data_IF_188729810317
#
_entry.id   IF_188729810317
#
_cell.length_a   1.000
_cell.length_b   1.000
_cell.length_c   1.000
_cell.angle_alpha   90.00
_cell.angle_beta   90.00
_cell.angle_gamma   90.00
#
_symmetry.space_group_name_H-M   'P 1'
#
loop_
_entity.id
_entity.type
_entity.pdbx_description
1 polymer ?
#
# COMPACT_ATOMS: atom_id res chain seq x y z
N UNK A 1 27.94 1.10 -1.36
CA UNK A 1 27.12 0.67 -1.86
C UNK A 1 25.75 2.22 -2.34
N UNK A 2 25.08 2.27 -3.11
CA UNK A 2 24.23 3.10 -3.78
C UNK A 2 23.09 3.44 -2.66
N UNK A 3 22.99 5.04 -2.48
CA UNK A 3 22.16 5.52 -1.07
C UNK A 3 20.34 5.43 -1.66
N UNK A 4 19.08 4.96 -1.51
CA UNK A 4 18.37 5.24 -1.23
C UNK A 4 17.44 6.37 -0.46
N UNK A 5 16.55 6.60 -1.18
CA UNK A 5 15.75 7.93 -0.33
C UNK A 5 14.23 7.26 0.45
N UNK A 6 14.24 7.30 1.12
CA UNK A 6 12.81 6.44 1.31
C UNK A 6 11.92 7.72 2.81
N UNK A 7 10.50 7.72 1.44
CA UNK A 7 10.07 8.69 2.37
C UNK A 7 8.39 8.34 2.54
N UNK A 8 8.47 8.54 3.89
CA UNK A 8 6.51 8.22 4.43
C UNK A 8 5.97 9.63 3.89
N UNK A 9 4.66 9.37 3.44
CA UNK A 9 3.95 10.83 3.14
C UNK A 9 2.57 10.77 2.89
N UNK A 10 2.34 12.10 3.01
CA UNK A 10 0.92 12.41 3.52
C UNK A 10 -0.27 12.80 2.68
N UNK A 11 -0.89 12.64 1.83
CA UNK A 11 -1.58 13.10 1.20
C UNK A 11 -2.73 14.42 1.18
N UNK A 12 -2.20 15.79 0.99
CA UNK A 12 -3.55 16.55 1.68
C UNK A 12 -4.53 16.47 0.58
N UNK A 13 -5.21 16.54 0.58
CA UNK A 13 -6.02 17.35 -0.06
C UNK A 13 -6.55 18.93 -0.18
N UNK A 14 -5.54 19.74 -1.55
CA UNK A 14 -5.91 21.07 -1.21
C UNK A 14 -6.97 21.44 -2.48
N UNK A 15 -7.81 22.11 -1.96
CA UNK A 15 -9.06 22.59 -1.88
C UNK A 15 -9.06 23.71 -3.72
N UNK A 16 -8.16 23.04 -4.13
CA UNK A 16 -8.17 23.04 -6.04
C UNK A 16 -7.30 22.43 -6.42
N UNK A 17 -7.83 21.21 -6.26
CA UNK A 17 -7.98 20.24 -7.63
C UNK A 17 -6.47 19.64 -7.49
N UNK A 18 -5.62 20.02 -6.84
CA UNK A 18 -3.92 19.13 -6.62
C UNK A 18 -3.75 18.62 -5.51
N UNK A 19 -3.78 17.03 -5.20
CA UNK A 19 -3.47 16.95 -3.90
C UNK A 19 -1.64 17.14 -3.69
N UNK A 20 -1.72 17.67 -2.37
CA UNK A 20 -0.02 18.36 -2.21
C UNK A 20 0.50 17.26 -1.25
N UNK A 21 1.89 16.54 -1.73
CA UNK A 21 2.37 15.41 -1.26
C UNK A 21 3.25 16.49 -0.06
N UNK A 22 2.60 15.55 1.42
CA UNK A 22 3.63 16.07 2.35
C UNK A 22 4.57 15.30 3.08
N UNK A 23 6.06 15.30 2.81
CA UNK A 23 6.80 14.57 3.74
C UNK A 23 6.63 15.00 4.95
N UNK A 24 6.48 12.89 5.55
CA UNK A 24 5.97 12.95 7.22
C UNK A 24 7.84 12.68 7.81
N UNK A 25 8.24 11.68 7.66
CA UNK A 25 9.41 11.22 7.69
C UNK A 25 10.43 10.97 6.39
N UNK A 26 11.65 11.13 6.78
CA UNK A 26 12.41 10.74 5.22
C UNK A 26 13.71 10.41 5.94
N UNK A 27 14.65 9.12 5.17
CA UNK A 27 15.35 8.25 5.63
C UNK A 27 16.30 7.81 4.41
N UNK A 28 17.21 7.69 4.80
CA UNK A 28 18.59 7.20 3.68
C UNK A 28 18.62 5.68 4.59
N UNK A 29 18.71 4.79 3.09
CA UNK A 29 19.07 3.50 3.17
C UNK A 29 20.03 3.27 2.38
N UNK A 30 20.95 2.30 2.79
CA UNK A 30 21.91 1.72 2.07
C UNK A 30 21.59 0.45 1.72
N UNK A 31 21.70 0.08 -0.06
CA UNK A 31 21.32 -1.00 -0.23
C UNK A 31 22.35 -1.61 -1.71
N UNK A 32 22.30 -2.91 -1.93
CA UNK A 32 23.52 -3.41 -3.27
C UNK A 32 22.81 -3.14 -4.44
N UNK A 33 21.29 -3.11 -3.94
CA UNK A 33 20.56 -3.39 -5.64
C UNK A 33 18.85 -2.88 -5.43
N UNK A 34 18.57 -2.51 -6.74
CA UNK A 34 17.25 -1.61 -6.52
C UNK A 34 16.34 -2.65 -5.89
N UNK A 35 15.94 -4.13 -6.11
CA UNK A 35 15.22 -4.96 -6.05
C UNK A 35 14.77 -5.56 -4.64
N UNK A 36 16.64 -5.16 -3.49
CA UNK A 36 16.64 -5.83 -2.26
C UNK A 36 16.13 -4.47 -1.63
N UNK A 37 16.06 -3.26 -1.88
CA UNK A 37 15.13 -2.12 -0.93
C UNK A 37 14.03 -1.98 -1.28
N UNK A 38 13.71 -2.57 -2.72
CA UNK A 38 12.12 -2.26 -2.68
C UNK A 38 11.52 -3.59 -1.75
N UNK A 39 11.58 -4.56 -1.79
CA UNK A 39 11.16 -6.36 -1.55
C UNK A 39 11.57 -5.24 0.28
N UNK A 40 12.57 -4.95 0.89
CA UNK A 40 12.41 -4.19 2.11
C UNK A 40 11.48 -3.52 2.51
N UNK A 41 11.25 -2.43 1.62
CA UNK A 41 10.24 -1.36 2.01
C UNK A 41 8.82 -1.58 1.68
N UNK A 42 8.42 -2.83 1.15
CA UNK A 42 7.36 -3.56 0.77
C UNK A 42 7.03 -4.09 1.56
N UNK A 43 8.03 -5.37 2.35
CA UNK A 43 7.83 -5.82 3.33
C UNK A 43 7.18 -5.11 4.64
N UNK A 44 8.04 -4.37 4.77
CA UNK A 44 7.83 -3.19 5.84
C UNK A 44 6.29 -2.70 6.34
N UNK A 45 6.27 -2.22 4.66
CA UNK A 45 4.89 -1.73 4.31
C UNK A 45 3.81 -2.30 4.85
N UNK A 46 4.02 -3.77 4.32
CA UNK A 46 2.55 -4.67 4.19
C UNK A 46 2.93 -5.08 5.98
N UNK A 47 3.83 -5.69 6.68
CA UNK A 47 3.97 -5.58 8.01
C UNK A 47 3.00 -4.77 9.01
N UNK A 48 2.94 -3.18 8.36
CA UNK A 48 2.78 -2.14 9.48
C UNK A 48 0.82 -1.65 9.05
N UNK A 49 0.35 -2.68 8.34
CA UNK A 49 -0.73 -2.17 7.84
C UNK A 49 -1.62 -4.01 7.41
N UNK A 50 -0.21 -4.76 8.05
CA UNK A 50 -1.66 -6.04 8.33
C UNK A 50 -1.45 -6.20 10.12
N UNK A 51 -1.26 -4.71 10.79
CA UNK A 51 -1.48 -4.80 12.07
C UNK A 51 -2.95 -4.44 11.87
N UNK A 52 -4.15 -4.90 12.93
CA UNK A 52 -5.35 -4.79 13.09
C UNK A 52 -5.43 -3.96 13.56
N UNK A 53 -4.88 -2.73 13.84
CA UNK A 53 -5.01 -1.41 14.68
C UNK A 53 -4.02 -0.61 13.67
N UNK A 54 -3.58 -1.01 11.97
CA UNK A 54 -3.10 -0.02 11.45
C UNK A 54 -3.73 1.22 10.83
N UNK A 55 -5.41 1.10 10.83
CA UNK A 55 -6.16 2.14 10.53
C UNK A 55 -6.06 3.26 11.78
N UNK A 56 -5.47 2.95 12.75
CA UNK A 56 -5.57 3.91 14.13
C UNK A 56 -4.00 4.75 13.89
N UNK A 57 -2.68 3.74 13.70
CA UNK A 57 -1.58 3.84 14.05
C UNK A 57 -0.81 4.52 12.94
N UNK A 58 -1.27 4.20 11.48
CA UNK A 58 -0.68 4.33 10.22
C UNK A 58 -0.85 6.10 9.97
N UNK A 59 0.01 6.91 10.49
CA UNK A 59 -0.63 8.45 9.72
C UNK A 59 0.14 8.81 8.63
N UNK A 60 0.92 7.89 7.40
CA UNK A 60 1.00 7.86 5.90
C UNK A 60 -0.08 7.61 5.19
N UNK A 61 0.00 7.82 4.02
CA UNK A 61 -0.33 7.47 2.95
C UNK A 61 -0.17 6.55 1.43
N UNK A 62 0.93 7.17 1.44
CA UNK A 62 2.19 5.88 0.69
C UNK A 62 3.79 6.02 1.29
N UNK A 63 4.36 5.16 1.01
CA UNK A 63 5.36 5.61 0.74
C UNK A 63 6.63 4.98 -0.65
N UNK A 64 7.51 6.14 -0.70
CA UNK A 64 7.92 6.26 -1.72
C UNK A 64 9.25 6.10 -1.95
N UNK A 65 9.95 5.34 -2.75
CA UNK A 65 11.42 5.20 -2.70
C UNK A 65 12.22 5.69 -4.11
N UNK A 66 13.52 6.58 -3.88
CA UNK A 66 13.86 7.01 -4.85
C UNK A 66 15.45 6.72 -4.35
N UNK A 67 15.96 6.41 -5.80
CA UNK A 67 17.46 6.43 -6.26
C UNK A 67 18.17 7.52 -6.02
N UNK A 68 19.06 7.43 -6.22
CA UNK A 68 20.39 8.73 -6.08
C UNK A 68 20.48 9.15 -7.69
N UNK A 69 19.72 10.59 -7.41
CA UNK A 69 19.29 12.05 -8.41
C UNK A 69 18.09 11.71 -8.62
N UNK A 70 17.46 11.59 -7.26
CA UNK A 70 15.98 11.87 -7.67
C UNK A 70 15.00 10.88 -8.04
N UNK A 71 15.04 10.01 -8.79
CA UNK A 71 14.65 9.13 -9.57
C UNK A 71 13.35 8.15 -8.43
N UNK A 72 12.43 8.50 -9.00
CA UNK A 72 11.35 7.25 -7.75
C UNK A 72 11.07 6.03 -8.70
N UNK A 73 11.49 5.00 -7.87
CA UNK A 73 11.77 3.77 -8.29
C UNK A 73 10.84 2.84 -7.89
N UNK A 74 10.06 3.16 -6.63
CA UNK A 74 9.01 2.24 -5.91
C UNK A 74 7.97 3.30 -5.36
N UNK A 75 6.66 2.84 -5.36
CA UNK A 75 5.77 3.67 -4.67
C UNK A 75 4.62 2.52 -3.71
N UNK A 76 4.75 2.38 -3.09
CA UNK A 76 3.65 1.69 -1.96
C UNK A 76 2.08 2.68 -1.52
N UNK A 77 1.07 2.40 -1.92
CA UNK A 77 0.10 3.54 -1.05
C UNK A 77 -0.84 2.68 -0.51
N UNK A 78 -1.37 3.02 0.84
CA UNK A 78 -2.36 2.17 1.84
C UNK A 78 -3.91 2.46 0.77
N UNK A 79 -3.87 3.09 0.45
CA UNK A 79 -5.89 3.04 -0.64
C UNK A 79 -5.31 1.60 -1.39
N UNK A 80 -4.02 1.56 -2.11
CA UNK A 80 -3.83 0.45 -3.14
C UNK A 80 -4.25 -0.52 -2.51
N UNK A 81 -3.35 -1.49 -1.34
CA UNK A 81 -3.09 -2.10 -0.14
C UNK A 81 -4.59 -2.65 0.09
N UNK A 82 -5.48 -1.77 0.45
CA UNK A 82 -6.91 -2.06 1.31
C UNK A 82 -7.76 -2.20 0.04
N UNK A 83 -7.35 -1.79 -0.87
CA UNK A 83 -8.18 -1.91 -2.58
C UNK A 83 -8.52 -3.50 -3.24
N UNK A 84 -6.91 -3.68 -2.93
CA UNK A 84 -6.66 -5.18 -3.46
C UNK A 84 -7.31 -6.05 -1.69
N UNK A 85 -7.08 -5.81 -0.90
CA UNK A 85 -7.33 -6.96 -0.05
C UNK A 85 -8.65 -7.11 0.35
N UNK A 86 -9.85 -5.98 0.12
CA UNK A 86 -10.83 -5.82 -0.22
C UNK A 86 -11.20 -7.20 -1.38
N UNK A 87 -10.83 -6.60 -2.51
CA UNK A 87 -11.01 -7.24 -3.66
C UNK A 87 -10.93 -9.09 -3.28
N UNK A 88 -9.84 -9.09 -2.62
CA UNK A 88 -9.51 -10.92 -2.23
C UNK A 88 -10.23 -11.15 -1.30
N UNK A 89 -10.41 -10.35 -0.46
CA UNK A 89 -11.37 -10.58 0.82
C UNK A 89 -13.28 -11.28 0.36
N UNK A 90 -13.67 -10.33 -0.67
CA UNK A 90 -14.75 -10.63 -1.35
C UNK A 90 -14.97 -11.50 -2.37
N UNK A 91 -13.86 -11.85 -3.02
CA UNK A 91 -13.92 -13.70 -3.47
C UNK A 91 -13.77 -14.50 -2.85
N UNK A 92 -14.75 -14.96 -2.20
CA UNK A 92 -14.54 -16.27 -1.56
C UNK A 92 -15.86 -16.67 -2.26
N UNK A 93 -15.44 -18.23 -3.04
CA UNK A 93 -15.84 -18.70 -3.68
C UNK A 93 -16.81 -19.68 -3.05
N UNK A 94 -16.80 -20.18 -1.76
CA UNK A 94 -17.67 -21.09 -0.81
C UNK A 94 -18.95 -20.55 -0.51
N UNK A 95 -19.59 -19.28 -0.57
CA UNK A 95 -20.76 -19.11 -0.48
C UNK A 95 -21.58 -19.22 -2.18
N UNK A 96 -21.15 -19.15 -3.32
CA UNK A 96 -21.75 -19.45 -4.14
C UNK A 96 -23.05 -20.79 -4.38
N UNK A 97 -22.13 -21.52 -3.53
CA UNK A 97 -23.13 -23.41 -4.13
C UNK A 97 -23.99 -24.05 -2.84
N UNK A 98 -24.75 -22.99 -2.18
CA UNK A 98 -26.01 -23.50 -1.36
C UNK A 98 -27.00 -22.55 -1.81
N UNK A 99 -27.74 -22.63 -2.54
CA UNK A 99 -29.22 -22.57 -2.81
C UNK A 99 -29.56 -23.43 -4.07
N UNK A 100 -30.30 -24.42 -3.77
CA UNK A 100 -31.03 -25.60 -4.79
C UNK A 100 -32.17 -24.60 -5.54
N UNK A 101 -32.20 -24.39 -7.16
CA UNK A 101 -33.84 -24.06 -6.72
C UNK A 101 -34.65 -25.07 -6.51
N UNK A 102 -35.32 -24.15 -5.59
CA UNK A 102 -36.96 -24.84 -5.38
C UNK A 102 -37.65 -25.04 -6.60
N UNK A 103 -38.09 -26.00 -7.18
CA UNK A 103 -38.61 -26.58 -8.34
C UNK A 103 -40.05 -25.94 -8.13
N UNK A 104 -40.52 -24.83 -8.51
CA UNK A 104 -42.20 -24.87 -8.42
C UNK A 104 -43.00 -25.99 -9.62
N UNK A 105 -43.27 -27.30 -8.99
CA UNK A 105 -44.46 -27.83 -9.06
C UNK A 105 -45.85 -27.53 -8.91
N UNK A 106 -46.90 -26.74 -8.80
CA UNK A 106 -48.54 -27.34 -9.10
C UNK A 106 -48.94 -25.96 -10.04
#
# INVERSE_FOLDING_TARGET
MPAYQIREIKIIEGGNDRSTLRSLREYERQSTDNVSIIAEVRHFFEMELSNPKALQTVDFDAIIVTATGGVEIARFSVSDFWCREWRESSFNPKVAAHHPPETLAT
#
